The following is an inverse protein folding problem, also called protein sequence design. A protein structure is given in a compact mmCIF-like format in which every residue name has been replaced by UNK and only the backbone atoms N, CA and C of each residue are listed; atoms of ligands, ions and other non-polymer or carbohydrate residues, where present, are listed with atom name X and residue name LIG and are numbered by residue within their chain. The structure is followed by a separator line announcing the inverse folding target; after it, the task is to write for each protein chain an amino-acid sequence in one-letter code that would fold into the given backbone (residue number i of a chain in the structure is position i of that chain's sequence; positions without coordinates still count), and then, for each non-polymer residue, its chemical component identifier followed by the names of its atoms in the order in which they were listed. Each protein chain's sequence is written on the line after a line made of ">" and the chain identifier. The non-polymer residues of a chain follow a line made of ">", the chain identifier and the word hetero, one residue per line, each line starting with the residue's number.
data_IF_041553639325
#
_entry.id   IF_041553639325
#
_cell.length_a   1.000
_cell.length_b   1.000
_cell.length_c   1.000
_cell.angle_alpha   90.00
_cell.angle_beta   90.00
_cell.angle_gamma   90.00
#
_symmetry.space_group_name_H-M   'P 1'
#
loop_
_entity.id
_entity.type
_entity.pdbx_description
1 polymer ?
#
# COMPACT_ATOMS: atom_id res chain seq x y z
N UNK A 1 -7.30 19.47 -36.38
CA UNK A 1 -7.05 18.75 -35.15
C UNK A 1 -6.50 17.44 -34.98
N UNK A 2 -5.37 17.72 -34.17
CA UNK A 2 -4.24 16.73 -33.72
C UNK A 2 -4.63 15.68 -32.87
N UNK A 3 -4.64 14.65 -33.25
CA UNK A 3 -5.26 13.72 -32.29
C UNK A 3 -4.24 13.21 -31.60
N UNK A 4 -4.76 13.34 -30.47
CA UNK A 4 -4.28 12.82 -28.97
C UNK A 4 -3.80 11.78 -29.08
N UNK A 5 -1.94 11.58 -28.70
CA UNK A 5 -1.35 10.40 -28.76
C UNK A 5 -2.39 9.39 -28.09
N UNK A 6 -3.04 9.41 -26.44
CA UNK A 6 -3.42 8.83 -25.60
C UNK A 6 -5.34 8.83 -25.19
N UNK A 7 -5.78 8.35 -25.71
CA UNK A 7 -7.00 8.54 -25.04
C UNK A 7 -7.60 7.76 -24.27
N UNK A 8 -8.88 7.88 -23.23
CA UNK A 8 -9.74 7.01 -22.59
C UNK A 8 -10.79 7.00 -23.11
N UNK A 9 -10.79 5.02 -22.93
CA UNK A 9 -12.11 4.56 -23.48
C UNK A 9 -13.10 4.10 -22.13
N UNK A 10 -14.00 3.97 -22.37
CA UNK A 10 -15.33 2.79 -21.76
C UNK A 10 -14.64 1.51 -21.17
N UNK A 11 -14.74 0.82 -20.27
CA UNK A 11 -14.46 -0.97 -19.78
C UNK A 11 -16.01 -1.58 -20.65
N UNK A 12 -15.71 -2.40 -21.58
CA UNK A 12 -17.16 -3.34 -22.00
C UNK A 12 -16.54 -4.53 -21.86
N UNK A 13 -17.54 -5.35 -22.10
CA UNK A 13 -17.50 -6.97 -22.07
C UNK A 13 -16.81 -7.66 -22.72
N UNK A 14 -16.57 -6.80 -24.19
CA UNK A 14 -15.74 -7.02 -25.39
C UNK A 14 -13.90 -6.81 -24.70
N UNK A 15 -13.74 -5.33 -23.89
CA UNK A 15 -12.27 -4.99 -23.61
C UNK A 15 -11.95 -5.58 -22.40
N UNK A 16 -12.55 -6.07 -21.05
CA UNK A 16 -12.66 -6.50 -19.83
C UNK A 16 -11.60 -7.62 -19.75
N UNK A 17 -11.30 -8.79 -20.17
CA UNK A 17 -10.26 -9.22 -19.95
C UNK A 17 -8.56 -8.99 -20.42
N UNK A 18 -8.95 -7.93 -21.68
CA UNK A 18 -7.72 -6.80 -21.56
C UNK A 18 -7.26 -6.13 -20.66
N UNK A 19 -8.42 -5.55 -20.02
CA UNK A 19 -7.81 -4.72 -18.75
C UNK A 19 -7.20 -5.34 -17.32
N UNK A 20 -8.37 -6.78 -17.41
CA UNK A 20 -7.84 -7.49 -16.15
C UNK A 20 -6.77 -8.57 -16.31
N UNK A 21 -6.06 -8.70 -17.64
CA UNK A 21 -4.65 -9.08 -17.72
C UNK A 21 -3.50 -7.58 -17.65
N UNK A 22 -3.79 -6.73 -18.07
CA UNK A 22 -3.19 -5.26 -17.95
C UNK A 22 -2.69 -5.19 -16.60
N UNK A 23 -3.92 -5.10 -15.82
CA UNK A 23 -4.16 -4.96 -14.27
C UNK A 23 -3.32 -5.85 -13.43
N UNK A 24 -3.07 -7.39 -13.36
CA UNK A 24 -2.43 -8.25 -13.25
C UNK A 24 -1.03 -8.14 -13.30
N UNK A 25 -0.62 -7.95 -14.53
CA UNK A 25 0.96 -7.24 -15.31
C UNK A 25 1.45 -6.06 -14.67
N UNK A 26 0.44 -5.14 -13.87
CA UNK A 26 1.17 -3.66 -13.97
C UNK A 26 1.14 -4.01 -12.08
N UNK A 27 0.21 -5.09 -11.57
CA UNK A 27 0.12 -5.36 -10.00
C UNK A 27 0.24 -6.89 -9.94
N UNK A 28 1.83 -6.75 -10.35
CA UNK A 28 1.94 -7.93 -9.95
C UNK A 28 2.30 -8.77 -8.69
N UNK A 29 1.91 -7.85 -7.78
CA UNK A 29 2.23 -8.28 -6.47
C UNK A 29 0.72 -8.30 -5.85
N UNK A 30 0.52 -9.82 -5.10
CA UNK A 30 -0.32 -9.93 -4.29
C UNK A 30 -0.44 -8.94 -2.58
N UNK A 31 -0.77 -7.87 -2.90
CA UNK A 31 -1.06 -7.37 -1.48
C UNK A 31 -2.15 -7.98 -0.75
N UNK A 32 -1.40 -9.14 0.20
CA UNK A 32 -2.32 -10.17 0.87
C UNK A 32 -1.68 -9.65 2.40
N UNK A 33 -2.15 -10.06 3.22
CA UNK A 33 -1.60 -10.05 4.86
C UNK A 33 -0.13 -10.47 4.99
N UNK A 34 0.07 -11.86 4.14
CA UNK A 34 1.36 -12.18 4.50
C UNK A 34 2.05 -10.97 3.86
N UNK A 35 1.73 -10.31 2.77
CA UNK A 35 2.74 -9.28 2.15
C UNK A 35 3.29 -8.16 2.79
N UNK A 36 2.55 -7.74 3.77
CA UNK A 36 2.01 -6.40 4.33
C UNK A 36 3.17 -6.99 5.97
N UNK A 37 2.91 -8.36 6.33
CA UNK A 37 3.65 -8.53 7.63
C UNK A 37 5.37 -8.91 7.33
N UNK A 38 5.72 -9.26 6.03
CA UNK A 38 6.75 -9.52 5.69
C UNK A 38 7.64 -8.26 5.45
N UNK A 39 6.97 -6.78 5.46
CA UNK A 39 7.61 -5.28 5.09
C UNK A 39 7.39 -4.73 6.59
N UNK A 40 7.02 -5.50 7.84
CA UNK A 40 7.32 -5.21 8.82
C UNK A 40 5.61 -4.61 9.52
N UNK A 41 4.50 -4.40 8.50
CA UNK A 41 3.38 -3.84 8.89
C UNK A 41 2.86 -4.85 10.04
N UNK A 42 2.23 -4.68 10.63
CA UNK A 42 1.46 -4.71 11.81
C UNK A 42 -0.52 -4.73 11.21
N UNK A 43 -0.96 -5.92 10.71
CA UNK A 43 -2.38 -5.97 10.31
C UNK A 43 -3.27 -5.58 11.40
N UNK A 44 -3.94 -4.38 11.45
CA UNK A 44 -5.19 -3.92 12.66
C UNK A 44 -6.22 -4.30 12.27
N UNK A 45 -7.30 -3.94 13.63
CA UNK A 45 -8.34 -3.91 13.15
C UNK A 45 -8.99 -3.15 11.69
N UNK A 46 -10.11 -3.97 11.30
CA UNK A 46 -11.02 -3.50 10.10
C UNK A 46 -11.55 -2.51 10.39
N UNK A 47 -11.45 -1.34 9.71
CA UNK A 47 -12.36 -0.11 9.76
C UNK A 47 -13.24 -0.38 9.22
N UNK A 48 -14.45 -0.08 9.80
CA UNK A 48 -15.99 -0.01 9.28
C UNK A 48 -15.68 0.78 8.38
N UNK A 49 -16.64 1.24 7.29
CA UNK A 49 -17.07 2.19 6.65
C UNK A 49 -15.97 3.61 6.52
N UNK A 50 -14.72 3.25 6.37
CA UNK A 50 -13.63 4.25 6.09
C UNK A 50 -13.67 4.70 4.32
N UNK A 51 -14.61 3.45 3.47
CA UNK A 51 -15.37 3.93 1.74
C UNK A 51 -16.57 4.02 2.02
N UNK A 52 -17.17 5.26 1.48
CA UNK A 52 -18.47 5.03 1.93
C UNK A 52 -19.03 4.51 0.63
N UNK A 53 -18.32 4.19 -0.83
CA UNK A 53 -19.56 3.82 -2.13
C UNK A 53 -19.04 2.11 -2.32
N UNK A 54 -17.28 1.43 -2.01
CA UNK A 54 -17.29 0.51 -1.85
C UNK A 54 -17.40 -0.73 -0.99
N UNK A 55 -17.65 -1.99 -1.58
CA UNK A 55 -18.53 -3.16 -0.88
C UNK A 55 -16.97 -3.80 -1.25
N UNK A 56 -16.76 -4.44 -0.47
CA UNK A 56 -17.19 -5.14 1.23
C UNK A 56 -16.63 -3.81 2.44
N UNK A 57 -17.48 -3.44 2.88
CA UNK A 57 -16.85 -2.58 3.85
C UNK A 57 -15.79 -2.45 4.57
N UNK A 58 -14.76 -3.83 4.45
CA UNK A 58 -13.86 -4.08 5.45
C UNK A 58 -12.57 -3.79 4.88
N UNK A 59 -11.76 -2.62 5.56
CA UNK A 59 -10.44 -2.39 5.25
C UNK A 59 -9.55 -2.80 6.04
N UNK A 60 -8.26 -3.35 5.93
CA UNK A 60 -7.50 -3.63 7.05
C UNK A 60 -6.55 -2.34 6.77
N UNK A 61 -6.27 -1.87 8.28
CA UNK A 61 -5.61 -1.46 8.95
C UNK A 61 -3.98 -1.54 8.96
N UNK A 62 -3.19 -1.12 7.95
CA UNK A 62 -1.91 -1.30 8.41
C UNK A 62 -0.88 -0.11 9.04
N UNK A 63 0.01 -0.47 10.22
CA UNK A 63 1.03 -0.07 11.19
C UNK A 63 2.11 -0.42 11.13
N UNK A 64 2.89 0.37 10.97
CA UNK A 64 4.40 0.38 10.63
C UNK A 64 5.14 1.13 11.97
N UNK A 65 5.58 0.88 12.87
CA UNK A 65 6.41 1.42 14.06
C UNK A 65 7.63 1.92 12.95
N UNK A 66 8.15 2.82 12.73
CA UNK A 66 9.78 3.50 12.51
C UNK A 66 10.39 3.23 14.21
N UNK A 67 11.04 2.19 13.84
CA UNK A 67 12.07 2.29 15.23
C UNK A 67 13.46 3.22 14.65
N UNK A 68 13.60 4.50 15.38
CA UNK A 68 14.70 5.00 15.19
C UNK A 68 15.66 4.08 15.15
N UNK A 69 16.82 3.66 14.63
CA UNK A 69 18.40 3.16 15.11
C UNK A 69 18.57 3.58 16.42
N UNK A 70 18.35 3.64 17.73
CA UNK A 70 18.88 4.20 18.47
C UNK A 70 20.80 3.89 17.96
N UNK A 71 21.40 5.10 17.32
CA UNK A 71 22.94 5.11 17.48
C UNK A 71 23.24 5.04 18.45
N UNK A 72 24.14 4.36 18.83
CA UNK A 72 24.84 4.24 20.34
C UNK A 72 25.00 5.76 20.44
N UNK A 73 25.02 6.82 21.21
CA UNK A 73 25.84 8.06 21.80
C UNK A 73 26.38 7.22 22.78
N UNK A 74 27.86 6.50 23.22
CA UNK A 74 28.65 6.19 24.50
C UNK A 74 29.41 6.90 24.19
N UNK A 75 29.92 7.81 25.40
CA UNK A 75 30.79 8.74 25.52
C UNK A 75 30.46 9.95 25.14
N UNK A 76 30.62 11.25 26.49
CA UNK A 76 32.03 11.47 27.88
C UNK A 76 31.45 11.64 29.14
N UNK A 77 31.75 10.99 29.45
CA UNK A 77 32.20 11.16 31.60
C UNK A 77 32.65 12.66 31.92
N UNK A 78 31.88 13.50 32.18
CA UNK A 78 32.40 14.50 32.93
C UNK A 78 32.50 13.82 34.43
N UNK A 79 34.03 13.68 34.91
CA UNK A 79 33.94 13.61 36.32
C UNK A 79 34.11 14.94 37.22
N UNK A 80 33.44 14.76 38.67
CA UNK A 80 33.65 15.60 39.51
C UNK A 80 34.99 16.39 39.54
N UNK A 81 34.43 17.80 39.44
CA UNK A 81 35.46 18.85 40.60
C UNK A 81 34.48 20.00 40.00
#
# INVERSE_FOLDING_TARGET
>A
MKSSRIELGDGTPHNIKQLKRLNQVIFSVSYNGKFYKDFGFEIMEPKKNYCKTIKPAYTHVLQKNLKLSSGQNADVQKTDN
#
